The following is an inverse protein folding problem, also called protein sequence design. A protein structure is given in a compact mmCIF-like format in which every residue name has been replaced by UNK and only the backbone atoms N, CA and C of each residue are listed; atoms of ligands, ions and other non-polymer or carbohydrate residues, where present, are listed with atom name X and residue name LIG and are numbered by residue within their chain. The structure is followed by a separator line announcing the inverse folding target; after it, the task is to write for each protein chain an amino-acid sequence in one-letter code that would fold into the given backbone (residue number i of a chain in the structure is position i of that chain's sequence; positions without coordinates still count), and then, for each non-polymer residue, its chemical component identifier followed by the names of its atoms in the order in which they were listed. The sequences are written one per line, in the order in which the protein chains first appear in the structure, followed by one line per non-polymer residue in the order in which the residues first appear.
data_IF_805769131696
#
_entry.id   IF_805769131696
#
_cell.length_a   1.000
_cell.length_b   1.000
_cell.length_c   1.000
_cell.angle_alpha   90.00
_cell.angle_beta   90.00
_cell.angle_gamma   90.00
#
_symmetry.space_group_name_H-M   'P 1'
#
loop_
_entity.id
_entity.type
_entity.pdbx_description
1 polymer ?
#
# COMPACT_ATOMS: atom_id res chain seq x y z
N UNK A 1 -2.99 -17.51 9.78
CA UNK A 1 -3.95 -16.58 9.15
C UNK A 1 -3.20 -15.34 8.69
N UNK A 2 -3.22 -15.16 7.21
CA UNK A 2 -2.28 -14.64 7.21
C UNK A 2 -2.82 -13.15 7.22
N UNK A 3 -1.97 -12.23 7.93
CA UNK A 3 -2.42 -10.53 7.79
C UNK A 3 -1.79 -9.72 6.47
N UNK A 4 -2.67 -9.12 5.82
CA UNK A 4 -2.32 -8.28 5.08
C UNK A 4 -1.03 -7.45 5.53
N UNK A 5 -0.23 -7.41 6.27
CA UNK A 5 1.12 -6.63 6.34
C UNK A 5 0.86 -4.84 6.29
N UNK A 6 -0.11 -4.85 6.65
CA UNK A 6 -0.78 -3.09 6.11
C UNK A 6 -0.04 -2.33 6.78
N UNK A 7 0.70 -1.23 6.39
CA UNK A 7 1.42 -0.55 7.17
C UNK A 7 1.50 0.73 6.03
N UNK A 8 0.91 1.86 6.98
CA UNK A 8 1.47 3.14 6.65
C UNK A 8 2.73 3.77 6.45
N UNK A 9 2.53 4.84 5.58
CA UNK A 9 3.55 5.02 4.67
C UNK A 9 3.91 6.43 5.28
N UNK A 10 5.49 7.13 5.76
CA UNK A 10 5.46 8.35 6.52
C UNK A 10 6.40 8.87 5.24
N UNK A 11 6.61 10.81 5.77
CA UNK A 11 7.26 11.57 4.99
C UNK A 11 6.32 12.29 3.96
N UNK A 12 7.22 11.97 2.65
CA UNK A 12 6.09 12.53 1.86
C UNK A 12 4.63 11.65 0.81
N UNK A 13 5.08 10.20 1.87
CA UNK A 13 3.88 10.08 1.41
C UNK A 13 2.85 9.76 2.97
N UNK A 14 2.35 10.44 3.63
CA UNK A 14 1.49 10.51 4.48
C UNK A 14 0.00 10.11 4.29
N UNK A 15 -0.18 9.50 4.49
CA UNK A 15 -2.21 9.23 4.13
C UNK A 15 -1.88 7.87 2.52
N UNK A 16 -1.06 6.98 2.63
CA UNK A 16 -0.60 6.50 1.96
C UNK A 16 -0.29 5.15 2.47
N UNK A 17 -0.84 4.01 1.85
CA UNK A 17 -0.89 2.77 3.13
C UNK A 17 -0.01 1.70 1.90
N UNK A 18 0.15 0.67 2.37
CA UNK A 18 1.12 0.01 1.63
C UNK A 18 0.71 -1.33 1.80
N UNK A 19 0.50 -2.37 1.27
CA UNK A 19 0.00 -4.20 1.12
C UNK A 19 0.92 -4.83 1.04
N UNK A 20 1.44 -6.34 1.58
CA UNK A 20 2.37 -7.01 0.85
C UNK A 20 0.86 -8.09 0.38
N UNK A 21 1.33 -8.66 -0.99
CA UNK A 21 0.39 -9.24 -1.83
C UNK A 21 1.18 -10.95 -1.53
N UNK A 22 2.55 -10.69 -1.75
CA UNK A 22 3.45 -11.71 -1.92
C UNK A 22 4.53 -11.98 -2.44
N UNK A 23 5.73 -12.61 -1.89
CA UNK A 23 6.97 -12.11 -2.30
C UNK A 23 7.89 -10.42 -2.15
N UNK A 24 7.81 -10.39 -3.22
CA UNK A 24 8.44 -8.24 -3.23
C UNK A 24 7.49 -7.78 -3.54
N UNK A 25 6.30 -8.33 -4.28
CA UNK A 25 4.75 -8.03 -4.37
C UNK A 25 4.32 -6.83 -3.39
N UNK A 26 3.88 -5.39 -3.71
CA UNK A 26 3.59 -4.43 -2.88
C UNK A 26 2.82 -3.81 -3.88
N UNK A 27 1.30 -3.52 -2.58
CA UNK A 27 0.32 -2.46 -3.39
C UNK A 27 0.18 -1.45 -2.78
N UNK A 28 0.32 -0.12 -3.26
CA UNK A 28 0.42 1.48 -2.36
C UNK A 28 -1.23 1.82 -2.77
N UNK A 29 -1.80 2.47 -1.86
CA UNK A 29 -2.99 3.04 -2.28
C UNK A 29 -3.13 4.28 -1.15
N UNK A 30 -4.06 5.67 -1.84
CA UNK A 30 -4.72 6.24 -0.88
C UNK A 30 -6.19 6.43 -0.43
N UNK A 31 -6.55 6.26 0.22
CA UNK A 31 -7.79 6.12 1.09
C UNK A 31 -8.16 7.34 1.21
N UNK A 32 -9.33 7.85 0.39
CA UNK A 32 -9.87 9.57 0.67
C UNK A 32 -11.01 9.17 0.71
N UNK A 33 -11.89 9.96 1.46
CA UNK A 33 -13.21 9.62 1.66
C UNK A 33 -14.68 8.49 1.43
N UNK A 34 -14.14 7.70 1.67
CA UNK A 34 -14.49 5.71 1.10
C UNK A 34 -13.79 5.16 0.48
N UNK A 35 -13.40 5.93 -0.99
CA UNK A 35 -12.73 5.89 -1.89
C UNK A 35 -10.90 5.24 -1.95
N UNK A 36 -10.24 3.94 -2.69
CA UNK A 36 -9.56 3.92 -2.77
C UNK A 36 -8.98 4.25 -3.67
N UNK A 37 -7.67 4.75 -3.97
CA UNK A 37 -7.19 5.22 -4.90
C UNK A 37 -5.55 4.93 -5.22
N UNK A 38 -5.83 3.98 -5.87
CA UNK A 38 -4.34 2.93 -6.13
C UNK A 38 -3.12 4.03 -7.05
N UNK A 39 -2.47 4.48 -5.88
CA UNK A 39 -1.38 4.97 -6.33
C UNK A 39 -0.03 4.25 -7.10
N UNK A 40 -0.14 3.28 -6.87
CA UNK A 40 1.16 2.23 -7.68
C UNK A 40 1.28 0.79 -7.16
N UNK A 41 1.59 0.01 -8.38
CA UNK A 41 1.70 -1.29 -8.86
C UNK A 41 2.93 -1.30 -9.26
N UNK A 42 4.16 -1.22 -8.12
CA UNK A 42 5.52 -1.56 -8.24
C UNK A 42 6.18 -3.09 -8.17
N UNK A 43 6.53 -3.07 -8.86
CA UNK A 43 7.66 -4.91 -8.94
C UNK A 43 9.04 -4.53 -7.84
N UNK A 44 8.97 -4.30 -6.86
CA UNK A 44 10.02 -4.27 -6.62
C UNK A 44 11.28 -5.27 -6.43
N UNK A 45 12.02 -5.13 -7.39
CA UNK A 45 12.74 -6.09 -8.20
C UNK A 45 14.31 -6.00 -6.98
#
# INVERSE_FOLDING_TARGET
MPGFFLRPLTGDRKGVWAVTVSGNWRITFEFRDGDVFIVNYEDYH
#
